data_IF_864561255971
#
_entry.id   IF_864561255971
#
_cell.length_a   1.000
_cell.length_b   1.000
_cell.length_c   1.000
_cell.angle_alpha   90.00
_cell.angle_beta   90.00
_cell.angle_gamma   90.00
#
_symmetry.space_group_name_H-M   'P 1'
#
loop_
_entity.id
_entity.type
_entity.pdbx_description
1 polymer ?
#
# COMPACT_ATOMS: atom_id res chain seq x y z
N UNK A 1 43.96 65.09 -32.19
CA UNK A 1 43.04 65.62 -32.39
C UNK A 1 41.93 64.56 -32.61
N UNK A 2 41.59 64.05 -32.20
CA UNK A 2 39.83 63.18 -32.77
C UNK A 2 40.31 61.95 -33.21
N UNK A 3 39.99 60.80 -31.64
CA UNK A 3 39.98 59.91 -30.93
C UNK A 3 38.88 59.43 -29.91
N UNK A 4 37.96 59.25 -30.28
CA UNK A 4 37.19 59.10 -28.82
C UNK A 4 35.80 59.29 -29.31
N UNK A 5 35.09 57.71 -30.10
CA UNK A 5 33.67 58.03 -30.38
C UNK A 5 33.63 56.52 -31.34
N UNK A 6 33.49 55.58 -30.54
CA UNK A 6 33.12 53.84 -31.33
C UNK A 6 33.15 53.00 -30.28
N UNK A 7 32.73 53.28 -29.08
CA UNK A 7 32.71 52.04 -28.30
C UNK A 7 31.38 51.85 -27.15
N UNK A 8 30.64 52.12 -27.96
CA UNK A 8 29.38 52.42 -26.94
C UNK A 8 27.97 51.60 -28.37
N UNK A 9 27.69 50.18 -28.43
CA UNK A 9 27.01 49.73 -29.37
C UNK A 9 26.71 48.40 -29.61
N UNK A 10 27.70 47.44 -28.80
CA UNK A 10 27.73 45.99 -28.67
C UNK A 10 27.01 45.50 -27.66
N UNK A 11 26.76 46.23 -26.49
CA UNK A 11 26.40 45.63 -25.24
C UNK A 11 25.16 45.43 -25.08
N UNK A 12 24.03 45.73 -25.75
CA UNK A 12 22.41 45.29 -25.70
C UNK A 12 21.66 44.08 -26.47
N UNK A 13 22.61 43.67 -27.05
CA UNK A 13 21.51 42.39 -27.90
C UNK A 13 21.48 41.21 -27.15
N UNK A 14 22.50 40.76 -26.10
CA UNK A 14 22.39 39.56 -25.30
C UNK A 14 21.66 38.82 -24.37
N UNK A 15 20.81 39.80 -23.82
CA UNK A 15 20.07 39.75 -22.70
C UNK A 15 18.68 39.27 -23.17
N UNK A 16 17.56 38.48 -24.06
CA UNK A 16 16.60 38.37 -24.64
C UNK A 16 16.25 37.12 -24.55
N UNK A 17 17.06 36.29 -24.55
CA UNK A 17 16.64 34.68 -24.89
C UNK A 17 16.54 33.83 -23.62
N UNK A 18 16.60 34.39 -22.76
CA UNK A 18 16.42 33.44 -21.56
C UNK A 18 14.79 33.98 -20.88
N UNK A 19 13.83 34.23 -21.07
CA UNK A 19 13.13 35.03 -19.88
C UNK A 19 11.33 34.72 -20.07
N UNK A 20 11.09 33.30 -20.15
CA UNK A 20 9.50 32.83 -20.82
C UNK A 20 9.28 32.12 -19.50
N UNK A 21 10.09 31.49 -18.64
CA UNK A 21 9.38 30.84 -17.52
C UNK A 21 9.42 31.24 -16.48
N UNK A 22 9.72 32.51 -15.71
CA UNK A 22 9.90 32.74 -14.87
C UNK A 22 9.19 33.90 -14.56
N UNK A 23 8.53 34.56 -15.73
CA UNK A 23 7.26 35.74 -15.31
C UNK A 23 6.36 35.31 -15.11
N UNK A 24 5.71 34.37 -15.72
CA UNK A 24 4.28 33.24 -15.29
C UNK A 24 4.31 32.92 -13.92
N UNK A 25 5.09 33.31 -13.18
CA UNK A 25 5.23 33.20 -11.28
C UNK A 25 5.09 33.85 -10.87
N UNK A 26 4.79 35.10 -11.34
CA UNK A 26 5.09 36.35 -10.55
C UNK A 26 3.40 36.82 -10.56
N UNK A 27 2.46 36.67 -11.69
CA UNK A 27 1.34 37.27 -12.22
C UNK A 27 0.16 36.77 -11.00
N UNK A 28 0.28 37.43 -10.21
CA UNK A 28 -1.40 37.23 -9.39
C UNK A 28 -2.67 36.77 -9.46
N UNK A 29 -2.63 37.13 -11.27
CA UNK A 29 -3.81 36.60 -11.78
C UNK A 29 -3.52 35.65 -12.44
N UNK A 30 -2.60 34.72 -12.60
CA UNK A 30 -2.52 33.42 -13.65
C UNK A 30 -2.99 32.55 -12.58
N UNK A 31 -4.11 32.15 -13.21
CA UNK A 31 -5.27 30.96 -12.86
C UNK A 31 -4.27 29.65 -12.80
N UNK A 32 -3.67 29.00 -11.92
CA UNK A 32 -3.21 27.69 -11.02
C UNK A 32 -3.41 26.90 -12.86
N UNK A 33 -2.89 26.20 -13.18
CA UNK A 33 -2.88 25.33 -14.13
C UNK A 33 -3.75 24.11 -13.63
N UNK A 34 -5.02 23.89 -14.29
CA UNK A 34 -6.27 22.86 -13.48
C UNK A 34 -5.55 21.43 -13.61
N UNK A 35 -5.09 20.79 -13.32
CA UNK A 35 -4.63 19.46 -13.04
C UNK A 35 -5.55 18.48 -14.18
N UNK A 36 -5.02 17.72 -15.50
CA UNK A 36 -5.81 16.95 -16.17
C UNK A 36 -6.93 16.42 -15.87
N UNK A 37 -6.51 15.69 -14.54
CA UNK A 37 -7.08 15.04 -14.02
C UNK A 37 -7.96 15.83 -12.68
N UNK A 38 -8.59 16.20 -12.34
CA UNK A 38 -9.06 16.84 -10.95
C UNK A 38 -9.39 16.27 -10.15
N UNK A 39 -9.27 15.32 -8.79
CA UNK A 39 -9.93 15.00 -7.52
C UNK A 39 -11.48 15.43 -7.95
N UNK A 40 -12.41 14.11 -7.19
CA UNK A 40 -13.67 15.01 -7.27
C UNK A 40 -13.46 15.76 -5.93
N UNK A 41 -14.92 16.41 -6.35
CA UNK A 41 -14.87 17.60 -5.40
C UNK A 41 -15.95 16.56 -4.39
N UNK A 42 -15.44 16.73 -2.98
CA UNK A 42 -16.34 15.71 -1.85
C UNK A 42 -17.56 16.51 -1.61
N UNK A 43 -18.84 15.50 -2.32
CA UNK A 43 -20.32 15.41 -2.00
C UNK A 43 -20.02 15.75 -0.84
N UNK A 44 -21.63 16.92 -0.91
CA UNK A 44 -22.42 16.86 0.60
C UNK A 44 -23.27 15.61 0.77
N UNK A 45 -23.86 14.96 1.53
CA UNK A 45 -24.64 14.08 2.04
C UNK A 45 -25.05 13.74 3.26
N UNK A 46 -26.31 13.53 3.70
CA UNK A 46 -26.66 13.15 4.79
C UNK A 46 -26.05 11.54 5.16
N UNK A 47 -24.88 11.55 6.78
CA UNK A 47 -24.67 10.78 6.96
C UNK A 47 -25.45 9.47 7.57
N UNK A 48 -25.48 8.33 7.15
CA UNK A 48 -26.37 7.58 7.16
C UNK A 48 -25.66 6.14 8.10
N UNK A 49 -24.41 6.70 8.63
CA UNK A 49 -23.70 5.93 9.73
C UNK A 49 -22.96 6.78 10.94
N UNK A 50 -22.97 6.33 12.27
CA UNK A 50 -22.12 7.44 12.88
C UNK A 50 -20.85 6.67 12.77
N UNK A 51 -19.33 7.38 12.52
CA UNK A 51 -18.29 7.15 12.67
C UNK A 51 -17.82 7.86 13.97
N UNK A 52 -17.16 7.57 14.88
CA UNK A 52 -16.15 8.13 15.81
C UNK A 52 -14.81 7.86 15.87
N UNK A 53 -13.68 8.67 16.27
CA UNK A 53 -12.67 8.68 16.25
C UNK A 53 -12.55 7.98 18.40
N UNK A 54 -11.83 6.92 18.40
CA UNK A 54 -11.12 6.41 19.14
C UNK A 54 -10.21 6.48 19.93
N UNK A 55 -9.29 7.00 18.86
CA UNK A 55 -7.78 7.40 19.39
C UNK A 55 -7.07 7.91 18.47
N UNK A 56 -6.52 8.43 18.87
CA UNK A 56 -5.09 9.19 17.53
C UNK A 56 -4.17 8.71 18.26
N UNK A 57 -2.66 8.81 17.74
CA UNK A 57 -1.64 8.32 17.97
C UNK A 57 -0.75 8.92 16.57
N UNK A 58 0.79 9.82 17.37
CA UNK A 58 1.47 10.31 16.35
C UNK A 58 3.07 9.34 16.40
N UNK A 59 3.09 8.59 15.50
CA UNK A 59 4.35 7.72 15.25
C UNK A 59 5.83 8.73 14.60
N UNK A 60 5.55 9.35 13.88
CA UNK A 60 6.34 10.43 12.99
C UNK A 60 5.88 9.93 11.41
N UNK A 61 7.19 10.66 10.95
CA UNK A 61 6.34 10.59 9.13
C UNK A 61 6.64 9.54 8.72
N UNK A 62 6.04 8.56 7.83
CA UNK A 62 6.17 7.78 6.69
C UNK A 62 7.07 8.14 5.16
N UNK A 63 7.04 9.41 5.38
CA UNK A 63 8.15 9.88 3.90
C UNK A 63 7.92 9.34 2.87
N UNK A 64 8.38 8.55 2.07
CA UNK A 64 8.34 8.24 0.48
C UNK A 64 7.48 6.45 0.90
N UNK A 65 8.04 5.73 1.84
CA UNK A 65 7.70 4.89 2.34
C UNK A 65 6.21 4.20 2.71
N UNK A 66 5.90 3.04 2.25
CA UNK A 66 4.27 2.27 2.48
C UNK A 66 4.34 1.95 4.14
N UNK A 67 3.78 2.15 5.13
CA UNK A 67 3.70 2.01 6.47
C UNK A 67 2.29 1.46 6.34
N UNK A 68 2.04 0.10 6.48
CA UNK A 68 0.97 -0.80 7.26
C UNK A 68 1.45 -0.72 8.09
N UNK A 69 -0.01 -0.83 9.40
CA UNK A 69 -0.09 -1.41 10.66
C UNK A 69 -0.79 -2.88 10.69
N UNK A 70 -0.09 -3.26 11.78
CA UNK A 70 -0.25 -4.72 11.71
C UNK A 70 -0.54 -5.01 13.16
N UNK A 71 -1.92 -5.49 12.82
CA UNK A 71 -2.64 -6.28 14.03
C UNK A 71 -2.69 -7.38 14.50
N UNK A 72 -1.78 -7.92 16.03
CA UNK A 72 -1.88 -9.41 16.44
C UNK A 72 -2.24 -9.14 17.95
N UNK A 73 -2.82 -10.42 18.14
CA UNK A 73 -3.13 -10.12 19.96
C UNK A 73 -3.28 -8.73 20.78
N UNK A 74 -4.64 -8.44 20.43
CA UNK A 74 -5.30 -7.47 20.59
C UNK A 74 -4.15 -5.75 20.36
N UNK A 75 -3.02 -6.05 20.06
CA UNK A 75 -1.96 -4.80 19.60
C UNK A 75 -2.16 -4.90 18.48
N UNK A 76 -2.18 -3.00 17.64
CA UNK A 76 -1.32 -2.74 16.60
C UNK A 76 0.19 -2.65 16.57
N UNK A 77 1.22 -3.11 15.83
CA UNK A 77 2.31 -2.25 15.73
C UNK A 77 2.33 -1.45 14.24
N UNK A 78 3.30 -0.40 14.75
CA UNK A 78 3.26 0.84 13.74
C UNK A 78 4.53 1.15 13.33
N UNK A 79 5.18 1.53 12.44
CA UNK A 79 6.96 2.13 12.07
C UNK A 79 6.26 3.61 10.95
N UNK A 80 7.21 4.16 11.42
CA UNK A 80 7.94 5.46 10.90
C UNK A 80 9.33 5.46 10.30
N UNK A 81 9.42 6.07 9.36
CA UNK A 81 10.20 6.15 8.33
C UNK A 81 12.17 6.69 8.93
N UNK A 82 11.99 7.64 10.43
CA UNK A 82 12.91 7.94 10.87
C UNK A 82 13.47 6.80 12.18
N UNK A 83 12.66 5.66 11.88
CA UNK A 83 13.25 4.45 12.79
C UNK A 83 12.57 4.17 13.83
N UNK A 84 11.37 4.85 14.23
CA UNK A 84 10.32 4.81 15.25
C UNK A 84 9.82 3.52 15.06
N UNK A 85 9.12 2.75 15.81
CA UNK A 85 9.15 1.30 15.86
C UNK A 85 7.59 1.87 17.57
N UNK A 86 6.70 1.22 17.15
CA UNK A 86 5.34 1.54 18.05
C UNK A 86 4.84 -0.15 18.36
N UNK A 87 4.04 -0.22 19.49
CA UNK A 87 3.20 -1.21 19.97
C UNK A 87 2.29 -0.40 20.73
N UNK A 88 1.14 -0.44 20.16
CA UNK A 88 -0.15 0.07 20.69
C UNK A 88 -1.12 -0.67 20.89
N UNK A 89 -1.83 -0.88 22.54
CA UNK A 89 -3.17 -1.03 21.84
C UNK A 89 -4.39 -0.84 21.71
N UNK A 90 -5.12 -1.83 21.02
CA UNK A 90 -5.18 -2.06 19.49
C UNK A 90 -6.49 -0.98 19.83
N UNK A 91 -7.62 -1.27 21.56
CA UNK A 91 -8.81 -0.91 21.59
C UNK A 91 -8.71 0.90 22.30
N UNK A 92 -7.51 1.34 22.63
CA UNK A 92 -7.18 2.53 23.30
C UNK A 92 -6.58 3.62 22.79
N UNK A 93 -5.51 2.86 21.99
CA UNK A 93 -4.02 3.48 21.52
C UNK A 93 -3.33 3.93 22.39
N UNK A 94 -3.59 3.33 23.74
CA UNK A 94 -2.33 3.24 24.63
C UNK A 94 -1.14 2.80 24.05
N UNK A 95 0.25 3.64 24.09
CA UNK A 95 1.63 2.70 23.95
C UNK A 95 2.47 2.35 24.85
N UNK A 96 2.25 0.66 24.29
CA UNK A 96 2.86 -0.12 25.33
C UNK A 96 4.13 0.08 25.60
N UNK A 97 4.91 -0.09 24.09
CA UNK A 97 6.45 0.36 24.12
C UNK A 97 6.30 1.33 23.13
N UNK A 98 7.64 1.83 22.59
CA UNK A 98 8.33 2.99 21.74
C UNK A 98 9.75 2.55 21.67
N UNK A 99 10.04 2.30 20.51
CA UNK A 99 11.66 2.22 19.89
C UNK A 99 12.19 2.83 18.70
N UNK A 100 13.62 2.92 19.03
CA UNK A 100 13.60 3.40 17.37
C UNK A 100 14.89 2.57 16.91
N UNK A 101 14.98 2.13 15.84
CA UNK A 101 15.54 1.00 14.93
C UNK A 101 17.09 1.59 14.97
N UNK A 102 17.25 2.79 15.13
CA UNK A 102 18.91 3.47 14.96
C UNK A 102 18.84 3.76 13.89
N UNK A 103 18.15 3.35 12.43
CA UNK A 103 18.59 3.30 11.10
C UNK A 103 16.97 3.65 10.21
N UNK A 104 17.23 4.55 9.24
CA UNK A 104 15.79 4.63 8.52
C UNK A 104 14.94 3.28 7.43
N UNK A 105 13.83 3.42 7.95
CA UNK A 105 13.03 2.11 7.54
C UNK A 105 12.03 2.41 6.45
N UNK A 106 11.77 1.74 5.39
CA UNK A 106 11.91 1.69 4.07
C UNK A 106 10.03 0.80 4.06
N UNK A 107 9.97 -0.37 4.91
CA UNK A 107 9.14 -1.20 5.24
C UNK A 107 8.47 -1.71 6.58
N UNK A 108 7.35 -1.61 6.57
CA UNK A 108 6.65 -2.41 7.82
C UNK A 108 5.09 -2.21 7.91
N UNK A 109 5.06 -2.49 8.68
CA UNK A 109 5.20 -3.35 10.12
C UNK A 109 4.42 -4.93 9.69
N UNK A 110 5.15 -5.99 9.50
CA UNK A 110 4.91 -7.52 9.99
C UNK A 110 4.82 -8.09 11.13
N UNK A 111 3.90 -8.41 11.70
CA UNK A 111 4.20 -9.07 12.87
C UNK A 111 3.11 -9.86 13.44
N UNK A 112 3.44 -10.88 14.08
CA UNK A 112 2.34 -12.03 15.30
C UNK A 112 2.92 -11.97 16.57
N UNK A 113 2.12 -12.51 17.20
CA UNK A 113 1.92 -13.04 18.25
C UNK A 113 3.31 -12.65 19.22
N UNK A 114 4.93 -12.96 19.00
CA UNK A 114 5.56 -13.15 19.41
C UNK A 114 6.52 -12.23 18.62
N UNK A 115 6.38 -11.51 17.40
CA UNK A 115 7.70 -11.31 16.38
C UNK A 115 7.07 -10.25 15.66
N UNK A 116 8.03 -9.51 15.36
CA UNK A 116 7.58 -7.94 14.88
C UNK A 116 8.96 -8.09 14.04
N UNK A 117 8.66 -7.34 12.62
CA UNK A 117 9.76 -7.39 11.22
C UNK A 117 9.46 -6.13 10.70
N UNK A 118 10.75 -5.26 10.31
CA UNK A 118 10.61 -4.29 9.44
C UNK A 118 11.49 -4.09 8.79
N UNK A 119 11.49 -3.36 7.44
CA UNK A 119 12.04 -3.25 6.23
C UNK A 119 13.33 -2.48 6.49
N UNK A 120 14.56 -2.26 6.42
CA UNK A 120 15.06 -0.98 6.50
C UNK A 120 16.09 -0.67 5.31
N UNK A 121 16.73 0.83 5.23
CA UNK A 121 17.58 1.24 3.98
C UNK A 121 18.71 0.37 3.77
N UNK A 122 19.02 0.05 2.49
CA UNK A 122 20.28 -0.84 2.28
C UNK A 122 19.73 -2.32 1.87
N UNK A 123 18.42 -2.48 2.56
CA UNK A 123 17.72 -3.82 2.17
C UNK A 123 18.04 -4.62 3.76
N UNK A 124 17.95 -3.90 5.36
CA UNK A 124 18.52 -4.63 5.74
C UNK A 124 16.97 -5.14 6.82
N UNK A 125 16.73 -6.55 7.30
CA UNK A 125 15.74 -6.83 7.75
C UNK A 125 16.11 -6.62 9.52
N UNK A 126 14.83 -5.66 10.19
CA UNK A 126 15.27 -5.98 11.48
C UNK A 126 13.76 -6.79 12.15
N UNK A 127 14.21 -7.43 13.38
CA UNK A 127 13.27 -8.18 14.00
C UNK A 127 13.51 -8.22 15.48
N UNK A 128 12.20 -8.30 16.43
CA UNK A 128 12.02 -7.69 17.52
C UNK A 128 11.15 -8.73 17.95
N UNK A 129 11.43 -8.96 19.07
CA UNK A 129 10.51 -9.92 19.84
C UNK A 129 8.95 -8.56 20.31
N UNK A 130 7.88 -9.57 20.57
CA UNK A 130 6.71 -8.64 20.95
C UNK A 130 6.79 -7.07 22.08
N UNK A 131 8.11 -7.78 23.04
CA UNK A 131 8.27 -6.46 23.90
C UNK A 131 9.46 -5.52 23.32
N UNK A 132 9.70 -5.76 22.10
CA UNK A 132 9.84 -4.74 21.33
C UNK A 132 12.02 -4.69 21.42
N UNK A 133 12.31 -6.04 21.94
CA UNK A 133 13.96 -6.54 21.99
C UNK A 133 14.42 -6.84 20.69
N UNK A 134 15.48 -6.23 20.29
CA UNK A 134 15.99 -6.69 19.47
C UNK A 134 16.30 -8.65 18.99
N UNK A 135 15.36 -9.14 18.46
CA UNK A 135 16.34 -10.47 17.96
C UNK A 135 17.14 -10.44 17.43
N UNK A 136 17.55 -10.27 16.21
CA UNK A 136 18.58 -10.53 15.07
C UNK A 136 18.31 -9.46 14.08
N UNK A 137 19.21 -9.18 13.12
CA UNK A 137 19.57 -8.49 12.02
C UNK A 137 19.86 -9.27 10.72
N UNK A 138 19.15 -9.39 9.61
CA UNK A 138 19.57 -10.23 8.63
C UNK A 138 19.16 -9.21 7.19
N UNK A 139 20.42 -8.80 6.18
CA UNK A 139 20.43 -8.83 4.78
C UNK A 139 19.79 -9.66 3.75
N UNK A 140 18.99 -8.62 3.30
CA UNK A 140 18.65 -9.27 2.05
C UNK A 140 19.30 -8.69 1.08
N UNK A 141 19.16 -9.11 -0.52
CA UNK A 141 19.89 -8.73 -1.43
C UNK A 141 19.66 -7.22 -2.01
N UNK A 142 18.57 -6.82 -1.99
CA UNK A 142 18.79 -5.56 -2.56
C UNK A 142 17.40 -5.12 -1.65
N UNK A 143 16.71 -3.76 -1.92
CA UNK A 143 15.63 -3.03 -0.67
C UNK A 143 14.56 -3.71 -0.97
N UNK A 144 14.08 -3.62 0.39
CA UNK A 144 12.35 -4.02 0.75
C UNK A 144 11.53 -2.94 0.58
N UNK A 145 10.85 -3.25 0.09
CA UNK A 145 9.55 -2.16 0.25
C UNK A 145 8.13 -2.44 0.67
N UNK A 146 7.60 -4.07 0.56
CA UNK A 146 6.63 -4.22 1.02
C UNK A 146 6.94 -5.02 2.66
N UNK A 147 6.24 -4.41 3.24
CA UNK A 147 6.35 -5.51 5.09
C UNK A 147 6.75 -6.34 4.81
N UNK A 148 7.34 -6.67 5.67
CA UNK A 148 7.65 -8.34 6.11
C UNK A 148 6.72 -9.35 6.55
N UNK A 149 6.27 -9.96 5.67
CA UNK A 149 4.91 -11.70 6.19
C UNK A 149 5.78 -12.06 7.40
N UNK A 150 4.88 -12.21 8.46
CA UNK A 150 5.62 -12.70 9.77
C UNK A 150 4.10 -13.42 9.95
N UNK A 151 4.48 -15.26 10.06
CA UNK A 151 3.34 -15.82 10.40
C UNK A 151 4.04 -17.64 10.50
N UNK A 152 3.57 -18.75 11.21
CA UNK A 152 4.33 -19.85 10.86
C UNK A 152 5.46 -19.81 11.67
N UNK A 153 6.22 -19.02 12.55
CA UNK A 153 7.58 -19.31 13.21
C UNK A 153 8.72 -18.41 11.79
N UNK A 154 7.86 -17.72 11.11
CA UNK A 154 8.62 -17.75 9.68
C UNK A 154 8.99 -15.76 9.54
N UNK A 155 9.69 -15.17 8.79
CA UNK A 155 9.94 -13.69 8.36
C UNK A 155 10.25 -14.00 6.98
N UNK A 156 9.05 -13.80 6.46
CA UNK A 156 9.36 -13.38 4.65
C UNK A 156 9.74 -11.90 4.01
N UNK A 157 10.62 -11.83 3.02
CA UNK A 157 10.79 -10.92 3.10
C UNK A 157 10.70 -10.47 1.72
N UNK A 158 10.43 -9.79 0.31
CA UNK A 158 10.47 -9.68 -0.78
C UNK A 158 11.17 -8.26 -1.11
N UNK A 159 12.56 -8.44 -1.83
CA UNK A 159 13.66 -7.22 -2.48
C UNK A 159 13.17 -7.15 -3.89
N UNK A 160 13.44 -5.71 -4.30
CA UNK A 160 12.86 -5.33 -5.47
C UNK A 160 13.82 -5.84 -6.73
N UNK A 161 14.66 -6.47 -6.41
CA UNK A 161 15.65 -7.84 -7.22
C UNK A 161 14.61 -8.84 -7.74
N UNK A 162 13.51 -8.41 -7.13
CA UNK A 162 12.47 -10.51 -7.29
C UNK A 162 13.01 -11.15 -6.51
N UNK A 163 13.94 -11.45 -5.59
CA UNK A 163 14.50 -12.32 -4.53
C UNK A 163 13.18 -12.09 -3.66
N UNK A 164 12.77 -13.57 -3.13
CA UNK A 164 12.14 -13.89 -1.74
C UNK A 164 13.16 -14.49 -0.74
N UNK A 165 13.09 -13.81 0.33
CA UNK A 165 13.86 -15.02 1.36
C UNK A 165 12.94 -14.75 2.51
N UNK A 166 12.95 -16.29 3.63
CA UNK A 166 12.54 -16.99 4.35
C UNK A 166 13.67 -16.74 5.58
N UNK A 167 13.19 -16.42 6.66
CA UNK A 167 14.35 -16.43 7.75
C UNK A 167 13.40 -17.41 8.76
N UNK A 168 13.85 -18.07 9.77
CA UNK A 168 13.67 -18.33 11.09
C UNK A 168 13.04 -17.18 12.28
N UNK A 169 12.29 -17.20 12.64
CA UNK A 169 11.87 -15.87 12.86
C UNK A 169 12.13 -15.72 14.83
N UNK A 170 12.68 -16.73 15.06
CA UNK A 170 13.74 -16.84 16.21
C UNK A 170 15.15 -16.51 16.18
N UNK A 171 15.39 -17.39 15.14
CA UNK A 171 17.24 -17.16 15.12
C UNK A 171 17.67 -16.67 14.03
N UNK A 172 16.67 -16.09 12.77
CA UNK A 172 17.36 -15.18 11.92
C UNK A 172 18.04 -16.08 10.36
N UNK A 173 17.84 -17.44 10.90
CA UNK A 173 18.79 -18.26 9.97
C UNK A 173 18.12 -18.35 8.49
N UNK A 174 18.52 -18.13 7.50
CA UNK A 174 17.95 -18.46 6.38
C UNK A 174 17.45 -19.58 5.84
N UNK A 175 15.93 -20.08 6.17
CA UNK A 175 15.43 -21.29 5.58
C UNK A 175 15.49 -21.77 4.49
N UNK A 176 15.03 -20.35 3.34
CA UNK A 176 14.96 -20.72 1.97
C UNK A 176 15.14 -19.48 1.51
N UNK A 177 15.59 -19.56 0.03
CA UNK A 177 15.43 -18.56 -0.62
C UNK A 177 15.20 -18.62 -2.30
N UNK A 178 14.43 -17.75 -2.83
CA UNK A 178 13.86 -18.08 -4.65
C UNK A 178 14.05 -16.89 -5.25
N UNK A 179 15.00 -16.78 -5.97
CA UNK A 179 14.74 -15.76 -7.26
C UNK A 179 14.18 -15.90 -8.51
N UNK A 180 13.35 -15.18 -8.91
CA UNK A 180 12.58 -15.11 -10.05
C UNK A 180 13.17 -13.72 -11.32
N UNK A 181 13.21 -14.20 -12.79
CA UNK A 181 13.74 -13.26 -13.43
C UNK A 181 12.68 -11.98 -13.37
N UNK A 182 13.28 -10.90 -13.33
CA UNK A 182 12.27 -9.24 -13.22
C UNK A 182 12.40 -8.98 -14.92
N UNK A 183 10.70 -8.73 -15.37
CA UNK A 183 10.79 -7.93 -16.63
C UNK A 183 11.58 -6.64 -16.29
N UNK A 184 11.91 -6.02 -17.87
CA UNK A 184 12.60 -5.13 -17.88
C UNK A 184 12.17 -3.70 -16.94
N UNK A 185 10.78 -3.63 -17.10
CA UNK A 185 10.28 -2.59 -16.14
C UNK A 185 9.10 -3.02 -15.27
N UNK A 186 9.08 -2.60 -14.21
CA UNK A 186 8.51 -3.07 -13.27
C UNK A 186 7.65 -1.70 -12.17
N UNK A 187 6.78 -1.75 -11.75
CA UNK A 187 6.38 -0.75 -10.69
C UNK A 187 7.19 -0.68 -9.38
N UNK A 188 7.47 -0.04 -8.82
CA UNK A 188 8.00 0.39 -7.65
C UNK A 188 7.42 0.52 -6.75
N UNK A 189 6.35 -1.14 -6.51
CA UNK A 189 5.59 -1.23 -6.09
C UNK A 189 5.81 -2.21 -4.55
N UNK A 190 5.26 -2.27 -3.90
CA UNK A 190 5.31 -3.07 -2.59
C UNK A 190 4.40 -3.68 -2.55
N UNK A 191 4.04 -5.20 -3.46
CA UNK A 191 3.06 -6.08 -2.73
C UNK A 191 3.72 -6.84 -1.42
N UNK A 192 2.90 -6.89 -0.84
CA UNK A 192 2.80 -7.73 0.20
C UNK A 192 2.22 -9.40 0.32
N UNK A 193 3.37 -9.83 1.17
CA UNK A 193 2.88 -11.69 1.26
C UNK A 193 1.92 -11.90 2.01
N UNK A 194 0.94 -13.16 1.70
CA UNK A 194 0.17 -13.22 2.64
C UNK A 194 0.35 -14.81 2.47
N UNK A 195 0.33 -15.16 4.06
CA UNK A 195 0.74 -16.75 4.73
C UNK A 195 -0.59 -17.35 4.39
N UNK A 196 -1.03 -18.62 4.41
CA UNK A 196 -1.47 -19.87 5.07
C UNK A 196 -0.64 -20.73 5.88
N UNK A 197 -1.62 -21.75 5.96
CA UNK A 197 -0.76 -22.82 6.75
C UNK A 197 0.52 -23.69 6.15
N UNK A 198 0.41 -23.53 4.82
CA UNK A 198 1.73 -24.25 4.07
C UNK A 198 2.40 -23.72 2.73
N UNK A 199 1.55 -22.42 2.07
CA UNK A 199 2.38 -21.38 1.24
C UNK A 199 2.23 -20.13 1.51
N UNK A 200 3.02 -19.79 1.11
CA UNK A 200 3.25 -17.87 0.83
C UNK A 200 3.02 -17.35 -0.29
N UNK A 201 2.04 -16.70 -0.39
CA UNK A 201 1.06 -16.33 -1.56
C UNK A 201 1.86 -14.97 -1.95
N UNK A 202 2.40 -14.84 -2.94
CA UNK A 202 3.94 -13.65 -3.50
C UNK A 202 2.92 -12.83 -4.83
N UNK A 203 3.09 -11.73 -4.68
CA UNK A 203 2.77 -10.55 -5.59
C UNK A 203 3.79 -10.39 -6.37
N UNK A 204 4.11 -10.91 -7.76
CA UNK A 204 5.28 -10.73 -9.13
C UNK A 204 5.19 -9.34 -9.67
N UNK A 205 6.33 -9.43 -10.46
CA UNK A 205 5.76 -8.00 -11.64
C UNK A 205 5.22 -9.33 -12.96
N UNK A 206 4.84 -8.59 -13.78
CA UNK A 206 4.48 -9.45 -14.88
C UNK A 206 3.13 -9.87 -14.66
N UNK A 207 2.32 -9.55 -13.56
CA UNK A 207 0.95 -9.88 -13.35
C UNK A 207 0.78 -10.87 -12.59
N UNK A 208 2.12 -11.86 -11.93
CA UNK A 208 2.25 -13.20 -12.09
C UNK A 208 1.90 -13.24 -9.90
N UNK A 209 1.07 -14.41 -9.73
CA UNK A 209 0.72 -14.62 -8.29
C UNK A 209 1.74 -16.11 -8.49
N UNK A 210 2.34 -16.34 -6.98
CA UNK A 210 3.14 -17.68 -6.83
C UNK A 210 2.94 -17.97 -5.47
N UNK A 211 2.50 -19.23 -5.40
CA UNK A 211 2.45 -19.97 -3.87
C UNK A 211 3.73 -20.91 -4.17
N UNK A 212 4.41 -20.17 -3.14
CA UNK A 212 5.18 -20.72 -2.29
C UNK A 212 5.55 -21.50 -1.36
N UNK A 213 5.95 -23.12 -1.46
CA UNK A 213 5.88 -24.00 -0.17
C UNK A 213 6.88 -23.10 1.07
N UNK A 214 6.04 -23.49 2.51
CA UNK A 214 7.13 -22.40 3.36
C UNK A 214 7.77 -23.61 4.01
N UNK A 215 7.65 -24.81 3.96
CA UNK A 215 9.14 -25.59 4.24
C UNK A 215 10.46 -25.39 3.17
N UNK A 216 10.10 -24.97 1.79
CA UNK A 216 11.75 -25.21 1.24
C UNK A 216 11.29 -23.31 0.16
N UNK A 217 10.53 -23.01 0.40
CA UNK A 217 10.43 -22.14 -0.44
C UNK A 217 10.32 -22.33 -2.34
N UNK A 218 10.05 -23.77 -2.84
CA UNK A 218 9.77 -24.04 -4.33
C UNK A 218 8.21 -23.73 -4.68
N UNK A 219 8.10 -23.42 -5.89
CA UNK A 219 6.77 -22.67 -6.18
C UNK A 219 5.91 -24.51 -6.17
N UNK A 220 4.54 -23.71 -5.88
CA UNK A 220 3.39 -24.89 -5.93
C UNK A 220 2.73 -24.76 -7.14
N UNK A 221 2.39 -23.81 -7.25
CA UNK A 221 1.72 -22.96 -8.65
C UNK A 221 2.14 -21.59 -8.97
N UNK A 222 1.70 -21.19 -9.83
CA UNK A 222 1.91 -19.92 -10.82
C UNK A 222 0.74 -19.96 -11.28
N UNK A 223 0.26 -18.48 -10.96
CA UNK A 223 -1.26 -17.70 -12.16
C UNK A 223 -0.87 -16.65 -12.69
N UNK A 224 -1.57 -15.78 -13.78
CA UNK A 224 -1.87 -15.08 -14.14
C UNK A 224 -2.54 -14.24 -13.65
N UNK A 225 -2.51 -13.40 -13.06
CA UNK A 225 -3.20 -12.17 -12.36
C UNK A 225 -3.39 -10.58 -13.63
N UNK A 226 -2.29 -10.52 -13.90
CA UNK A 226 -2.10 -9.56 -15.36
C UNK A 226 -1.58 -10.19 -16.33
N UNK A 227 -2.06 -9.71 -17.68
CA UNK A 227 -1.11 -10.33 -18.96
C UNK A 227 -0.34 -8.73 -19.48
N UNK A 228 1.37 -8.82 -19.76
CA UNK A 228 1.62 -7.74 -19.96
C UNK A 228 1.00 -7.16 -21.27
N UNK A 229 0.27 -6.40 -22.00
CA UNK A 229 -0.01 -6.15 -23.65
C UNK A 229 0.50 -4.22 -23.66
N UNK A 230 1.13 -4.49 -24.86
CA UNK A 230 1.14 -3.11 -25.31
C UNK A 230 2.38 -3.60 -26.18
N UNK A 231 2.48 -2.29 -27.28
CA UNK A 231 3.95 -1.75 -28.18
C UNK A 231 4.88 -2.01 -27.05
N UNK A 232 5.14 -0.73 -26.26
CA UNK A 232 6.14 -0.08 -25.80
C UNK A 232 6.11 -1.18 -23.83
N UNK A 233 7.31 -0.42 -23.45
CA UNK A 233 7.39 -1.63 -22.21
C UNK A 233 6.68 -0.84 -21.02
N UNK A 234 5.87 0.38 -21.56
CA UNK A 234 5.70 1.01 -20.12
C UNK A 234 4.09 0.57 -20.62
N UNK A 235 3.45 0.26 -21.66
CA UNK A 235 2.09 -0.42 -21.39
C UNK A 235 2.16 -1.61 -21.03
N UNK A 236 3.76 -2.49 -21.04
CA UNK A 236 3.84 -3.80 -20.62
C UNK A 236 3.62 -4.12 -19.44
N UNK A 237 3.96 -2.53 -17.88
CA UNK A 237 3.66 -3.30 -16.77
C UNK A 237 2.72 -3.95 -16.22
N UNK A 238 2.41 -4.47 -15.68
CA UNK A 238 1.28 -5.55 -15.39
C UNK A 238 2.04 -6.29 -14.26
N UNK A 239 1.89 -5.43 -12.70
CA UNK A 239 2.52 -5.91 -11.62
C UNK A 239 0.92 -6.28 -11.25
N UNK A 240 1.35 -7.30 -9.95
CA UNK A 240 0.55 -7.27 -8.53
C UNK A 240 0.72 -6.79 -8.01
N UNK A 241 -0.45 -5.99 -7.19
CA UNK A 241 -0.61 -4.93 -6.28
C UNK A 241 -0.92 -5.34 -4.56
N UNK A 242 -0.64 -4.64 -4.04
CA UNK A 242 -0.80 -4.83 -2.43
C UNK A 242 -0.68 -6.19 -2.19
N UNK A 243 -1.20 -6.55 -0.74
CA UNK A 243 -1.44 -8.11 -0.26
C UNK A 243 -2.27 -8.83 -0.72
N UNK A 244 -1.92 -9.91 -1.46
CA UNK A 244 -3.27 -10.69 -1.76
C UNK A 244 -4.00 -11.30 -0.69
N UNK A 245 -5.31 -11.15 -0.57
CA UNK A 245 -6.36 -11.63 0.44
C UNK A 245 -6.63 -13.10 0.11
N UNK A 246 -6.69 -13.05 1.56
CA UNK A 246 -7.54 -14.90 1.65
C UNK A 246 -8.69 -15.00 1.66
N UNK A 247 -9.47 -15.18 0.99
CA UNK A 247 -11.09 -15.12 1.30
C UNK A 247 -11.44 -16.78 1.43
N UNK A 248 -11.33 -17.55 2.45
CA UNK A 248 -12.05 -18.64 2.86
C UNK A 248 -10.94 -19.39 2.27
N UNK A 249 -11.41 -20.53 1.26
CA UNK A 249 -10.42 -21.42 0.70
C UNK A 249 -9.87 -20.44 -0.66
N UNK A 250 -9.71 -19.53 -1.21
CA UNK A 250 -9.09 -18.68 -1.81
C UNK A 250 -8.24 -18.09 -1.32
N UNK A 251 -7.49 -17.51 -2.30
CA UNK A 251 -6.33 -16.13 -2.58
C UNK A 251 -7.05 -15.48 -3.51
N UNK A 252 -7.36 -14.24 -3.58
CA UNK A 252 -7.40 -13.15 -4.72
C UNK A 252 -6.28 -11.92 -4.66
N UNK A 253 -6.16 -11.55 -5.54
CA UNK A 253 -5.32 -10.58 -6.21
C UNK A 253 -5.60 -9.55 -7.00
N UNK A 254 -5.02 -8.51 -7.49
CA UNK A 254 -5.28 -7.70 -8.45
C UNK A 254 -3.87 -7.31 -9.10
N UNK A 255 -3.88 -6.76 -10.43
CA UNK A 255 -2.80 -5.66 -10.91
C UNK A 255 -3.33 -5.03 -11.53
N UNK A 256 -1.87 -4.10 -11.42
CA UNK A 256 -1.86 -2.47 -12.53
C UNK A 256 -1.88 -3.16 -14.15
N UNK A 257 -2.47 -2.57 -14.55
CA UNK A 257 -3.01 -2.63 -15.77
C UNK A 257 -3.37 -4.39 -16.06
N UNK A 258 -4.07 -4.54 -15.84
CA UNK A 258 -4.46 -6.30 -15.13
C UNK A 258 -5.75 -6.49 -15.07
N UNK A 259 -5.72 -7.96 -13.82
CA UNK A 259 -7.57 -7.80 -13.91
C UNK A 259 -7.21 -8.01 -12.23
N UNK A 260 -8.85 -8.26 -11.60
CA UNK A 260 -8.98 -8.74 -9.99
C UNK A 260 -9.31 -10.27 -10.64
N UNK A 261 -8.33 -11.15 -9.28
CA UNK A 261 -9.59 -12.52 -9.77
C UNK A 261 -8.91 -13.57 -8.62
N UNK A 262 -9.90 -14.26 -8.28
CA UNK A 262 -9.58 -15.17 -7.22
C UNK A 262 -9.39 -16.67 -7.37
N UNK A 263 -8.02 -17.84 -6.88
CA UNK A 263 -8.15 -18.83 -7.45
C UNK A 263 -7.67 -19.78 -5.90
N UNK A 264 -8.09 -20.97 -6.38
CA UNK A 264 -8.42 -21.83 -5.39
C UNK A 264 -6.66 -21.92 -4.33
N UNK A 265 -6.59 -21.55 -3.19
CA UNK A 265 -5.20 -21.75 -2.77
C UNK A 265 -4.26 -22.92 -2.43
N UNK A 266 -4.90 -23.96 -2.82
CA UNK A 266 -3.94 -25.09 -2.90
C UNK A 266 -3.70 -25.26 -3.83
N UNK A 267 -4.46 -25.19 -5.60
CA UNK A 267 -4.37 -25.76 -6.50
C UNK A 267 -3.73 -24.20 -7.60
N UNK A 268 -4.19 -23.10 -7.36
CA UNK A 268 -3.76 -22.13 -8.28
C UNK A 268 -4.95 -22.55 -9.51
N UNK A 269 -6.17 -22.99 -8.98
CA UNK A 269 -7.18 -23.00 -10.38
C UNK A 269 -8.00 -21.55 -10.18
N UNK A 270 -8.21 -21.18 -11.29
CA UNK A 270 -8.72 -20.18 -11.38
C UNK A 270 -10.11 -20.12 -11.08
N UNK A 271 -10.55 -19.42 -10.39
CA UNK A 271 -12.03 -19.56 -9.98
C UNK A 271 -12.95 -18.48 -10.75
N UNK A 272 -12.77 -16.99 -10.95
CA UNK A 272 -13.17 -16.03 -11.48
C UNK A 272 -11.81 -15.16 -11.81
N UNK A 273 -11.75 -14.13 -13.17
CA UNK A 273 -11.07 -12.78 -13.35
C UNK A 273 -11.94 -12.28 -13.87
N UNK A 274 -11.66 -10.60 -13.44
CA UNK A 274 -12.34 -9.90 -14.39
C UNK A 274 -11.45 -8.58 -14.88
N UNK A 275 -11.56 -7.94 -15.74
CA UNK A 275 -10.52 -6.62 -16.07
C UNK A 275 -10.85 -5.80 -14.81
N UNK A 276 -9.89 -5.37 -14.29
CA UNK A 276 -10.11 -4.44 -13.34
C UNK A 276 -8.40 -3.89 -13.30
N UNK A 277 -7.84 -2.90 -13.26
CA UNK A 277 -6.76 -2.47 -12.90
C UNK A 277 -6.53 -1.21 -11.39
N UNK A 278 -5.31 -1.87 -10.56
CA UNK A 278 -5.31 -1.03 -9.29
C UNK A 278 -3.91 -1.31 -9.05
N UNK A 279 -3.59 0.16 -8.20
CA UNK A 279 -2.30 0.03 -7.60
C UNK A 279 -2.20 -0.35 -6.30
N UNK A 280 -3.55 -0.46 -5.90
CA UNK A 280 -3.70 -1.08 -4.00
C UNK A 280 -4.25 -2.08 -3.88
N UNK A 281 -4.40 -2.97 -2.90
CA UNK A 281 -4.54 -3.91 -2.69
C UNK A 281 -5.90 -4.40 -2.84
N UNK A 282 -6.48 -5.35 -2.59
CA UNK A 282 -8.36 -5.65 -2.41
C UNK A 282 -8.70 -5.86 -0.85
N UNK A 283 -9.82 -5.79 -0.54
CA UNK A 283 -10.75 -5.85 0.70
C UNK A 283 -11.34 -7.32 0.28
N UNK A 284 -11.64 -7.82 1.19
CA UNK A 284 -12.19 -9.24 1.43
C UNK A 284 -13.61 -9.42 2.46
N UNK A 285 -14.77 -9.99 2.24
CA UNK A 285 -15.44 -10.48 3.34
C UNK A 285 -15.87 -11.55 3.12
N UNK A 286 -16.98 -12.32 3.80
CA UNK A 286 -17.34 -13.76 3.42
C UNK A 286 -18.53 -13.33 2.15
N UNK A 287 -19.07 -12.27 1.45
CA UNK A 287 -19.91 -12.28 0.27
C UNK A 287 -18.76 -11.66 -0.62
N UNK A 288 -17.96 -10.67 -0.60
CA UNK A 288 -17.67 -10.23 -1.80
C UNK A 288 -16.16 -9.88 -1.50
N UNK A 289 -15.43 -9.36 -2.95
CA UNK A 289 -14.27 -8.75 -2.94
C UNK A 289 -14.16 -7.25 -3.36
N UNK A 290 -13.14 -6.62 -2.59
CA UNK A 290 -13.56 -4.92 -2.60
C UNK A 290 -12.08 -4.57 -3.41
N UNK A 291 -12.32 -4.06 -4.27
CA UNK A 291 -11.00 -3.47 -4.67
C UNK A 291 -11.57 -1.66 -5.25
N UNK A 292 -10.46 -0.63 -5.15
CA UNK A 292 -10.65 0.78 -5.40
C UNK A 292 -9.65 0.88 -6.90
N UNK A 293 -10.11 1.45 -8.22
CA UNK A 293 -9.20 1.22 -9.03
C UNK A 293 -8.00 2.41 -9.53
N UNK A 294 -7.06 2.76 -10.30
CA UNK A 294 -6.95 3.85 -10.29
C UNK A 294 -7.23 5.21 -10.48
N UNK A 295 -8.33 5.17 -11.08
CA UNK A 295 -9.50 6.40 -11.50
C UNK A 295 -9.94 6.53 -9.84
N UNK A 296 -10.03 6.19 -8.91
CA UNK A 296 -10.64 6.04 -7.56
C UNK A 296 -12.25 5.86 -7.76
N UNK A 297 -12.40 4.64 -8.18
CA UNK A 297 -14.10 4.28 -8.31
C UNK A 297 -13.38 2.88 -7.25
N UNK A 298 -14.12 3.25 -6.31
CA UNK A 298 -14.55 1.40 -5.87
C UNK A 298 -15.49 0.86 -6.19
N UNK A 299 -14.80 -0.77 -6.30
CA UNK A 299 -16.32 -1.71 -7.02
C UNK A 299 -16.25 -2.72 -5.85
N UNK A 300 -17.07 -3.50 -5.87
CA UNK A 300 -17.50 -4.80 -5.34
C UNK A 300 -17.96 -5.68 -5.90
N UNK A 301 -17.49 -7.02 -6.09
CA UNK A 301 -17.46 -8.35 -6.85
C UNK A 301 -18.24 -9.61 -5.48
N UNK A 302 -18.88 -10.42 -6.02
CA UNK A 302 -18.74 -11.58 -5.37
C UNK A 302 -18.12 -12.33 -5.56
N UNK A 303 -17.77 -12.90 -4.42
CA UNK A 303 -16.39 -13.57 -3.82
C UNK A 303 -16.76 -14.92 -4.69
N UNK A 304 -17.65 -16.06 -4.97
CA UNK A 304 -18.16 -16.85 -5.58
C UNK A 304 -17.24 -16.84 -7.54
N UNK A 305 -18.03 -15.93 -7.44
CA UNK A 305 -18.24 -16.00 -8.93
C UNK A 305 -17.64 -14.60 -10.17
N UNK A 306 -17.27 -13.58 -8.96
CA UNK A 306 -16.63 -12.55 -9.51
C UNK A 306 -17.80 -11.53 -9.81
N UNK A 307 -19.35 -11.95 -10.18
CA UNK A 307 -20.87 -10.83 -10.74
C UNK A 307 -20.03 -9.55 -10.19
N UNK A 308 -20.30 -8.68 -10.59
CA UNK A 308 -20.22 -6.94 -10.26
C UNK A 308 -21.48 -7.20 -9.44
N UNK A 309 -21.36 -6.21 -8.40
CA UNK A 309 -22.37 -6.27 -6.63
C UNK A 309 -22.91 -4.53 -7.42
N UNK A 310 -21.65 -3.59 -7.17
CA UNK A 310 -21.91 -2.56 -7.59
C UNK A 310 -20.55 -1.78 -7.48
N UNK A 311 -20.99 -0.45 -7.86
CA UNK A 311 -19.62 0.94 -8.33
C UNK A 311 -19.84 2.28 -8.13
N UNK A 312 -18.56 2.48 -6.86
CA UNK A 312 -19.05 3.87 -6.48
C UNK A 312 -17.81 4.89 -7.48
N UNK A 313 -17.87 5.68 -8.71
CA UNK A 313 -17.63 6.30 -9.00
C UNK A 313 -17.07 7.97 -8.04
N UNK A 314 -17.52 8.04 -6.96
CA UNK A 314 -18.01 9.35 -6.24
C UNK A 314 -16.58 9.98 -6.03
N UNK A 315 -15.35 8.90 -5.69
CA UNK A 315 -14.32 9.20 -5.26
C UNK A 315 -13.23 9.70 -6.29
N UNK A 316 -13.63 9.45 -7.81
CA UNK A 316 -12.70 9.66 -8.62
C UNK A 316 -11.39 10.67 -8.61
N UNK A 317 -10.23 10.20 -8.82
CA UNK A 317 -9.05 10.70 -9.12
C UNK A 317 -8.55 11.31 -7.52
N UNK A 318 -9.21 10.69 -6.66
CA UNK A 318 -8.88 10.68 -4.89
C UNK A 318 -7.94 9.98 -4.22
N UNK A 319 -7.02 8.87 -5.37
CA UNK A 319 -5.81 8.30 -4.81
C UNK A 319 -6.21 7.53 -3.57
N UNK A 320 -7.15 6.29 -3.40
CA UNK A 320 -7.20 6.15 -2.61
C UNK A 320 -6.57 4.71 -2.34
N UNK A 321 -7.01 4.39 -0.67
CA UNK A 321 -5.90 3.19 -0.35
C UNK A 321 -7.01 1.92 -0.50
N UNK A 322 -5.89 0.66 0.22
CA UNK A 322 -7.00 -0.50 -0.08
C UNK A 322 -8.08 -0.21 0.56
N UNK A 323 -9.39 -0.47 0.03
CA UNK A 323 -10.86 -0.88 0.78
C UNK A 323 -10.72 -2.04 1.43
N UNK A 324 -11.19 -1.78 2.66
CA UNK A 324 -11.42 -2.87 4.23
C UNK A 324 -12.65 -2.69 4.84
N UNK A 325 -13.29 -3.93 4.64
CA UNK A 325 -14.85 -3.95 5.54
C UNK A 325 -14.61 -3.97 7.00
N UNK A 326 -15.33 -3.27 7.31
CA UNK A 326 -15.98 -2.73 8.74
C UNK A 326 -17.42 -2.49 8.96
N UNK A 327 -17.75 -3.72 9.78
CA UNK A 327 -18.85 -3.69 10.33
C UNK A 327 -20.10 -3.66 8.71
N UNK A 328 -21.07 -2.71 8.42
CA UNK A 328 -21.85 -2.32 7.14
C UNK A 328 -21.46 -2.10 5.95
N UNK A 329 -20.05 -1.27 6.45
CA UNK A 329 -19.59 -0.25 5.22
C UNK A 329 -17.95 -1.07 4.81
N UNK A 330 -17.30 -0.14 3.82
CA UNK A 330 -16.42 -0.77 2.89
C UNK A 330 -15.25 0.48 3.76
N UNK A 331 -14.55 0.53 3.75
CA UNK A 331 -13.80 2.23 4.20
C UNK A 331 -12.19 2.08 3.38
N UNK A 332 -12.05 3.24 2.72
CA UNK A 332 -11.25 3.46 1.97
C UNK A 332 -10.71 5.01 2.20
N UNK A 333 -9.38 5.29 2.70
CA UNK A 333 -9.13 6.90 2.66
C UNK A 333 -8.02 7.10 1.62
N UNK A 334 -8.32 8.26 1.71
CA UNK A 334 -7.75 9.16 0.60
C UNK A 334 -6.40 9.94 0.18
N UNK A 335 -5.76 10.64 -0.62
CA UNK A 335 -4.86 11.42 -0.64
C UNK A 335 -4.82 12.36 0.37
N UNK A 336 -6.04 13.57 0.78
CA UNK A 336 -6.38 14.54 1.83
C UNK A 336 -6.71 14.17 2.95
N UNK A 337 -6.33 12.98 3.29
CA UNK A 337 -6.59 12.53 4.90
C UNK A 337 -8.33 12.47 4.73
N UNK A 338 -8.94 12.27 3.92
CA UNK A 338 -10.38 11.95 4.63
C UNK A 338 -10.09 9.87 4.72
N UNK A 339 -11.07 9.34 5.53
CA UNK A 339 -12.04 8.20 5.55
C UNK A 339 -12.99 8.48 4.93
N UNK A 340 -13.46 7.10 3.90
CA UNK A 340 -14.89 7.09 3.20
C UNK A 340 -15.41 6.15 3.92
N UNK A 341 -16.50 6.06 4.30
CA UNK A 341 -17.15 4.70 4.74
C UNK A 341 -18.74 4.25 3.40
N UNK A 342 -18.75 3.64 2.53
CA UNK A 342 -19.60 3.02 1.56
C UNK A 342 -20.17 1.64 2.26
N UNK A 343 -21.37 1.86 1.63
CA UNK A 343 -22.32 0.28 1.82
C UNK A 343 -21.54 -0.59 1.55
N UNK A 344 -21.81 -1.36 1.92
CA UNK A 344 -21.39 -3.18 1.53
C UNK A 344 -22.52 -3.36 0.18
N UNK A 345 -23.56 -2.88 0.34
CA UNK A 345 -24.72 -3.70 -0.35
C UNK A 345 -24.95 -3.25 -1.73
N UNK A 346 -24.48 -1.77 -1.51
CA UNK A 346 -24.93 -0.72 -2.88
C UNK A 346 -23.82 0.28 -3.00
N UNK A 347 -23.00 0.27 -2.79
CA UNK A 347 -21.49 1.27 -2.68
C UNK A 347 -22.17 3.16 -2.22
N UNK A 348 -22.99 3.13 -1.77
CA UNK A 348 -23.56 3.96 -1.06
C UNK A 348 -22.63 4.95 -0.10
N UNK A 349 -22.23 6.47 -0.02
CA UNK A 349 -21.62 6.77 1.12
C UNK A 349 -22.42 7.04 2.18
N UNK A 350 -21.87 6.25 3.03
CA UNK A 350 -22.65 6.04 4.59
C UNK A 350 -21.93 7.09 5.84
N UNK A 351 -20.82 7.51 5.40
CA UNK A 351 -20.01 8.62 6.07
C UNK A 351 -18.45 9.11 5.83
N UNK A 352 -18.25 9.52 6.39
CA UNK A 352 -16.82 10.64 6.22
C UNK A 352 -16.34 11.10 7.51
N UNK A 353 -15.15 10.85 7.44
CA UNK A 353 -13.98 11.11 8.97
C UNK A 353 -13.12 12.08 8.24
N UNK A 354 -12.96 13.27 8.49
CA UNK A 354 -11.17 14.09 8.10
C UNK A 354 -10.50 13.21 9.15
N UNK A 355 -8.89 13.40 9.14
CA UNK A 355 -7.87 12.89 9.48
C UNK A 355 -6.91 14.47 9.93
N UNK A 356 -5.46 14.43 9.35
CA UNK A 356 -4.71 15.49 9.59
C UNK A 356 -4.36 16.04 8.44
N UNK A 357 -5.21 15.81 7.35
CA UNK A 357 -5.18 16.60 5.88
C UNK A 357 -4.01 15.75 4.89
N UNK A 358 -3.39 14.80 5.83
CA UNK A 358 -2.32 14.34 4.69
C UNK A 358 -2.91 12.79 4.53
N UNK A 359 -2.03 12.57 3.41
CA UNK A 359 -2.62 11.07 2.67
C UNK A 359 -2.93 9.53 3.73
N UNK A 360 -3.81 9.16 3.15
CA UNK A 360 -3.67 7.66 3.97
C UNK A 360 -2.94 6.51 3.01
N UNK A 361 -2.19 6.47 3.85
CA UNK A 361 -1.01 5.26 3.01
C UNK A 361 -1.41 3.78 3.80
N UNK A 362 -0.96 2.94 2.71
CA UNK A 362 -1.01 1.51 3.26
C UNK A 362 -2.49 1.36 3.25
N UNK A 363 -2.47 -0.18 3.70
CA UNK A 363 -3.84 -0.83 3.89
C UNK A 363 -4.00 -0.62 5.22
N UNK A 364 -5.66 -0.35 6.10
CA UNK A 364 -6.10 -0.28 6.68
C UNK A 364 -6.08 -1.20 7.60
N UNK A 365 -6.22 -1.96 8.88
CA UNK A 365 -6.88 -2.89 9.37
C UNK A 365 -7.81 -3.07 10.36
N UNK A 366 -8.51 -4.05 10.47
CA UNK A 366 -9.88 -4.01 11.19
C UNK A 366 -9.82 -4.86 12.39
N UNK A 367 -10.40 -4.28 13.60
CA UNK A 367 -10.52 -5.47 14.64
C UNK A 367 -12.37 -4.98 14.95
N UNK A 368 -12.92 -6.07 15.38
CA UNK A 368 -14.32 -5.65 15.12
C UNK A 368 -15.16 -4.59 14.35
N UNK A 369 -15.51 -3.34 14.99
CA UNK A 369 -16.07 -2.24 14.29
C UNK A 369 -15.16 -0.90 13.96
N UNK A 370 -13.91 -1.48 14.12
CA UNK A 370 -12.77 -0.60 13.73
C UNK A 370 -11.58 -0.25 13.15
N UNK A 371 -12.07 0.48 12.65
CA UNK A 371 -10.49 0.64 11.35
C UNK A 371 -9.30 1.56 11.96
N UNK A 372 -8.23 1.16 11.79
CA UNK A 372 -7.21 1.78 12.24
C UNK A 372 -5.79 1.37 10.87
N UNK A 373 -5.67 2.91 11.05
CA UNK A 373 -4.94 3.51 9.37
C UNK A 373 -3.70 4.19 10.14
N UNK A 374 -2.93 4.03 9.25
CA UNK A 374 -1.72 5.52 9.03
C UNK A 374 -1.46 6.45 8.27
N UNK A 375 -1.40 7.62 8.26
CA UNK A 375 -1.25 8.45 7.29
C UNK A 375 -0.12 9.10 6.92
N UNK A 376 0.42 9.75 5.86
CA UNK A 376 1.64 10.32 5.54
C UNK A 376 2.44 11.31 6.55
N UNK A 377 1.85 12.14 7.32
CA UNK A 377 2.31 12.71 8.56
C UNK A 377 2.76 11.95 9.70
N UNK A 378 2.00 10.97 9.85
CA UNK A 378 2.05 9.93 10.69
C UNK A 378 1.18 9.76 12.54
N UNK A 379 -0.08 10.17 11.40
CA UNK A 379 -1.06 9.67 12.52
C UNK A 379 -1.39 8.70 12.03
N UNK A 380 -1.66 7.69 13.59
CA UNK A 380 -2.17 6.75 13.46
C UNK A 380 -3.86 6.81 14.37
N UNK A 381 -4.82 6.59 13.33
CA UNK A 381 -5.97 6.26 14.07
C UNK A 381 -6.79 5.45 13.95
N UNK A 382 -7.65 5.33 14.67
CA UNK A 382 -8.72 4.43 14.83
C UNK A 382 -10.16 4.93 14.59
N UNK A 383 -11.16 4.50 14.03
CA UNK A 383 -12.04 5.27 13.88
C UNK A 383 -13.57 3.78 14.31
N UNK A 384 -13.86 4.04 14.87
CA UNK A 384 -15.09 3.67 15.34
C UNK A 384 -16.27 3.69 14.11
N UNK A 385 -16.87 1.80 13.65
CA UNK A 385 -18.42 2.56 12.84
C UNK A 385 -19.51 1.64 13.51
N UNK A 386 -20.46 2.62 13.49
CA UNK A 386 -21.55 2.15 14.94
C UNK A 386 -22.84 2.23 13.36
#
# INVERSE_FOLDING_TARGET
>A
MHIAAKVATVGIALAVLGGCSTLQSLNPFASKPVPRNPPAALAEFKPAMTVKSAWTVNIGKAGTALFNPALSGGSVFVAAADGAIARLDAATGAQVWRINAGVPLTAGVGADAGTVAVGAAGGVVLVFSADGKQRWKAQASSEILGAPAVAQGMVIVRSIDNRNVAFDADSGARRWQLQRPAPSLALRSAPGIAIDAQSAFVGMPGGRMVALALTNGGPRWEVAVGDPRGATELERIADVSGVPVMAGREVCAVAYQGRVGCVDASSGATRWAKEFSSEVGLGADDRNIYGADERGNVNAYTRDAGVSVWRNSGLSNRRLSAPVPVGRAVAVGDYQGYMHFLSREDGALLARSATDGSRVIGTPVVTGNTVIFQTQAGTVAALTAE
#
